data_IF_608133801853
#
_entry.id   IF_608133801853
#
_cell.length_a   1.000
_cell.length_b   1.000
_cell.length_c   1.000
_cell.angle_alpha   90.00
_cell.angle_beta   90.00
_cell.angle_gamma   90.00
#
_symmetry.space_group_name_H-M   'P 1'
#
loop_
_entity.id
_entity.type
_entity.pdbx_description
1 polymer ?
#
# COMPACT_ATOMS: atom_id res chain seq x y z
N UNK A 1 1.38 25.02 -7.12
CA UNK A 1 2.14 24.47 -7.84
C UNK A 1 1.16 22.90 -7.23
N UNK A 2 0.88 21.89 -7.84
CA UNK A 2 -0.34 21.14 -7.75
C UNK A 2 0.49 19.41 -7.47
N UNK A 3 0.85 19.49 -6.24
CA UNK A 3 1.45 17.86 -5.86
C UNK A 3 0.77 16.65 -5.83
N UNK A 4 1.21 16.11 -6.95
CA UNK A 4 0.57 14.36 -7.99
C UNK A 4 0.87 13.97 -6.88
N UNK A 5 -0.36 13.23 -6.33
CA UNK A 5 -0.69 12.18 -5.48
C UNK A 5 -0.34 10.98 -5.96
N UNK A 6 0.79 9.97 -5.71
CA UNK A 6 0.74 8.78 -6.25
C UNK A 6 -0.30 7.56 -6.10
N UNK A 7 -1.16 7.02 -6.80
CA UNK A 7 -1.65 5.73 -6.42
C UNK A 7 -0.81 4.80 -6.52
N UNK A 8 -0.82 4.05 -5.62
CA UNK A 8 -0.08 2.68 -5.19
C UNK A 8 -0.75 1.55 -4.91
N UNK A 9 -1.30 0.40 -5.73
CA UNK A 9 -2.01 -0.73 -5.43
C UNK A 9 -0.60 -1.80 -5.71
N UNK A 10 -0.74 -2.43 -4.19
CA UNK A 10 0.63 -3.63 -4.02
C UNK A 10 0.03 -4.80 -3.87
N UNK A 11 0.25 -5.71 -4.74
CA UNK A 11 -0.20 -7.34 -4.58
C UNK A 11 0.76 -8.19 -3.95
N UNK A 12 0.39 -8.81 -3.15
CA UNK A 12 1.12 -10.26 -2.74
C UNK A 12 0.68 -11.63 -2.96
N UNK A 13 1.72 -12.08 -3.41
CA UNK A 13 2.37 -13.52 -3.97
C UNK A 13 2.01 -14.62 -2.41
N UNK A 14 1.65 -15.84 -2.88
CA UNK A 14 1.46 -16.91 -1.76
C UNK A 14 3.17 -17.58 -1.28
N UNK A 15 4.02 -17.41 -1.67
CA UNK A 15 5.25 -17.50 -1.09
C UNK A 15 5.97 -16.12 -0.38
N UNK A 16 5.08 -14.97 -0.32
CA UNK A 16 5.11 -13.41 0.18
C UNK A 16 5.97 -12.46 -0.19
N UNK A 17 6.31 -13.03 -1.54
CA UNK A 17 7.09 -11.33 -2.25
C UNK A 17 5.96 -11.02 -2.90
N UNK A 18 6.05 -9.52 -2.96
CA UNK A 18 4.80 -8.76 -3.18
C UNK A 18 5.64 -7.48 -4.71
N UNK A 19 4.73 -7.40 -5.55
CA UNK A 19 4.72 -6.50 -6.52
C UNK A 19 3.67 -5.14 -6.92
N UNK A 20 3.98 -3.66 -7.29
CA UNK A 20 3.15 -3.01 -7.71
C UNK A 20 2.58 -2.86 -8.60
N UNK A 21 1.32 -3.26 -8.69
CA UNK A 21 0.11 -3.00 -9.57
C UNK A 21 -0.01 -1.21 -10.04
N UNK A 22 -0.07 -1.21 -11.26
CA UNK A 22 -0.69 -0.26 -11.98
C UNK A 22 0.14 0.73 -11.31
N UNK A 23 1.60 1.12 -11.30
CA UNK A 23 1.91 2.41 -10.94
C UNK A 23 1.67 3.73 -12.03
N UNK A 24 1.43 4.57 -11.79
CA UNK A 24 1.60 5.64 -12.77
C UNK A 24 2.90 6.12 -12.67
N UNK A 25 3.64 5.79 -12.96
CA UNK A 25 5.08 6.07 -13.03
C UNK A 25 5.90 5.49 -14.22
N UNK A 26 6.63 6.30 -15.09
CA UNK A 26 7.20 6.22 -16.17
C UNK A 26 8.46 5.34 -15.56
N UNK A 27 8.92 4.22 -15.76
CA UNK A 27 9.62 3.10 -15.55
C UNK A 27 9.31 1.61 -14.60
N UNK A 28 8.76 1.36 -15.47
CA UNK A 28 8.40 -0.65 -15.16
C UNK A 28 9.32 -1.73 -14.84
N UNK A 29 10.46 -1.25 -14.78
CA UNK A 29 11.79 -1.64 -14.45
C UNK A 29 12.47 -2.19 -13.36
N UNK A 30 11.98 -0.81 -12.05
CA UNK A 30 12.66 -0.61 -10.76
C UNK A 30 11.68 -1.06 -9.81
N UNK A 31 12.18 -2.34 -9.15
CA UNK A 31 12.15 -2.62 -7.73
C UNK A 31 11.76 -1.77 -7.19
N UNK A 32 10.75 -1.33 -5.88
CA UNK A 32 10.12 -0.19 -5.25
C UNK A 32 11.60 0.19 -4.62
N UNK A 33 12.16 1.28 -4.83
CA UNK A 33 12.97 1.86 -3.97
C UNK A 33 12.41 2.53 -2.44
N UNK A 34 12.57 1.83 -1.45
CA UNK A 34 12.43 1.94 -0.12
C UNK A 34 12.82 2.70 0.52
N UNK A 35 13.46 3.71 1.02
CA UNK A 35 14.48 4.65 1.51
C UNK A 35 13.90 4.87 3.09
N UNK A 36 14.97 4.73 4.17
CA UNK A 36 14.75 4.39 5.29
C UNK A 36 14.89 5.72 5.90
N UNK A 37 14.57 6.61 6.69
CA UNK A 37 15.26 8.08 7.23
C UNK A 37 15.93 7.48 8.23
N UNK A 38 17.35 7.88 8.77
CA UNK A 38 18.24 7.61 9.83
C UNK A 38 18.04 7.81 10.74
N UNK A 39 16.93 8.05 11.19
CA UNK A 39 16.08 8.32 12.50
C UNK A 39 15.15 7.15 12.38
N UNK A 40 14.61 6.50 11.61
CA UNK A 40 13.39 5.37 11.70
C UNK A 40 13.62 4.11 12.42
N UNK A 41 13.23 4.09 13.67
CA UNK A 41 13.47 2.83 14.63
C UNK A 41 13.10 1.41 14.53
N UNK A 42 12.05 1.50 13.71
CA UNK A 42 10.56 0.58 13.54
C UNK A 42 10.99 0.31 11.87
N UNK A 43 11.85 0.05 11.54
CA UNK A 43 12.29 -0.44 9.96
C UNK A 43 11.21 -0.18 8.85
N UNK A 44 10.91 1.25 9.50
CA UNK A 44 10.14 2.42 8.06
C UNK A 44 9.07 1.51 7.53
N UNK A 45 8.79 2.07 6.24
CA UNK A 45 7.94 1.09 5.29
C UNK A 45 7.94 0.19 4.80
N UNK A 46 9.35 -0.54 4.97
CA UNK A 46 9.29 -2.24 4.89
C UNK A 46 8.56 -2.88 5.70
N UNK A 47 9.07 -2.21 7.11
CA UNK A 47 8.28 -3.24 7.98
C UNK A 47 7.11 -3.42 7.74
N UNK A 48 6.35 -2.23 7.34
CA UNK A 48 4.75 -1.99 7.55
C UNK A 48 4.69 -2.86 6.27
N UNK A 49 4.98 -2.63 5.43
CA UNK A 49 4.57 -3.71 4.39
C UNK A 49 4.67 -5.30 4.64
N UNK A 50 6.13 -5.65 5.08
CA UNK A 50 6.30 -7.07 5.36
C UNK A 50 5.14 -7.71 6.43
N UNK A 51 4.46 -7.05 7.38
CA UNK A 51 3.86 -7.30 8.33
C UNK A 51 2.16 -6.69 7.86
N UNK A 52 1.79 -6.12 6.74
CA UNK A 52 0.76 -5.77 6.07
C UNK A 52 0.17 -7.15 5.15
N UNK A 53 1.40 -7.93 4.54
CA UNK A 53 1.90 -8.89 3.67
C UNK A 53 1.24 -10.03 4.23
N UNK A 54 2.04 -10.27 5.52
CA UNK A 54 1.28 -11.05 6.06
C UNK A 54 -0.06 -11.49 6.73
N UNK A 55 -0.77 -10.56 7.14
CA UNK A 55 -2.14 -10.19 7.19
C UNK A 55 -2.68 -10.65 6.24
N UNK A 56 -2.58 -9.94 4.62
CA UNK A 56 -2.91 -10.35 3.37
C UNK A 56 -3.25 -11.48 3.14
N UNK A 57 -1.87 -12.36 3.56
CA UNK A 57 -2.19 -13.81 3.12
C UNK A 57 -3.34 -14.48 4.35
N UNK A 58 -4.09 -13.98 5.05
CA UNK A 58 -5.15 -14.47 5.95
C UNK A 58 -6.40 -14.41 5.15
N UNK A 59 -6.40 -13.34 3.99
CA UNK A 59 -7.52 -13.10 4.01
C UNK A 59 -8.11 -12.01 4.10
N UNK A 60 -7.18 -11.18 4.45
CA UNK A 60 -7.59 -9.72 5.07
C UNK A 60 -7.12 -8.22 4.39
N UNK A 61 -7.74 -7.52 3.61
CA UNK A 61 -7.35 -6.54 3.35
C UNK A 61 -6.94 -5.65 4.15
N UNK A 62 -5.37 -5.23 3.96
CA UNK A 62 -4.35 -4.10 4.62
C UNK A 62 -4.68 -2.68 3.65
N UNK A 63 -5.06 -1.65 4.70
CA UNK A 63 -4.97 -0.52 3.82
C UNK A 63 -3.56 0.78 5.23
N UNK A 64 -2.73 0.99 4.36
CA UNK A 64 -1.62 2.16 4.82
C UNK A 64 -1.72 3.34 3.97
N UNK A 65 -1.92 4.35 5.02
CA UNK A 65 -2.95 5.50 5.04
C UNK A 65 -2.52 6.63 5.87
N UNK A 66 -2.59 7.75 5.30
CA UNK A 66 -1.94 8.99 6.10
C UNK A 66 -3.66 9.08 7.59
N UNK A 67 -2.66 9.32 8.59
CA UNK A 67 -3.67 9.42 9.68
C UNK A 67 -4.38 10.72 9.48
N UNK A 68 -6.29 10.95 10.01
CA UNK A 68 -6.36 12.49 10.29
C UNK A 68 -6.84 12.97 8.87
N UNK A 69 -7.14 11.84 7.82
CA UNK A 69 -7.80 12.11 6.80
C UNK A 69 -8.66 11.32 6.29
N UNK A 70 -9.48 11.78 5.35
CA UNK A 70 -10.96 11.08 4.70
C UNK A 70 -10.97 9.92 4.04
N UNK A 71 -9.60 9.41 3.47
CA UNK A 71 -8.97 8.15 3.10
C UNK A 71 -9.19 7.32 4.64
N UNK A 72 -8.47 7.90 5.64
CA UNK A 72 -8.00 7.07 7.10
C UNK A 72 -9.55 6.66 7.27
N UNK A 73 -10.45 7.60 7.56
CA UNK A 73 -12.14 6.78 7.72
C UNK A 73 -12.96 6.40 6.82
N UNK A 74 -12.67 6.29 5.54
CA UNK A 74 -12.88 5.59 5.00
C UNK A 74 -12.59 4.21 4.68
N UNK A 75 -11.14 3.98 4.99
CA UNK A 75 -10.47 2.86 5.65
C UNK A 75 -11.30 2.34 6.74
N UNK A 76 -11.03 3.07 7.97
CA UNK A 76 -11.78 2.36 8.88
C UNK A 76 -13.67 1.78 8.98
N UNK A 77 -14.16 2.85 8.15
CA UNK A 77 -15.39 2.31 7.99
C UNK A 77 -15.91 1.00 6.65
N UNK A 78 -14.73 0.50 6.45
CA UNK A 78 -14.60 -0.85 5.53
C UNK A 78 -14.94 -0.49 4.08
N UNK A 79 -15.26 0.85 3.72
CA UNK A 79 -15.95 1.30 2.24
C UNK A 79 -15.08 0.58 1.23
N UNK A 80 -13.55 0.02 1.54
CA UNK A 80 -12.72 -0.70 0.17
C UNK A 80 -12.91 -1.94 0.15
N UNK A 81 -13.91 -2.72 0.62
CA UNK A 81 -13.91 -4.28 0.56
C UNK A 81 -14.27 -4.99 -1.25
N UNK A 82 -14.14 -4.19 -1.84
CA UNK A 82 -14.91 -4.70 -3.48
C UNK A 82 -13.90 -4.07 -4.38
N UNK A 83 -14.09 -2.68 -3.97
CA UNK A 83 -13.53 -1.97 -5.19
C UNK A 83 -12.97 -0.81 -4.65
N UNK A 84 -11.95 -0.51 -4.91
CA UNK A 84 -10.82 0.67 -4.47
C UNK A 84 -11.12 1.79 -5.59
N UNK A 85 -11.56 2.85 -5.24
CA UNK A 85 -12.05 4.19 -5.60
C UNK A 85 -10.91 5.04 -6.49
N UNK A 86 -10.98 5.41 -7.90
CA UNK A 86 -10.24 6.33 -8.55
C UNK A 86 -9.56 7.71 -7.44
N UNK A 87 -10.27 7.96 -6.65
CA UNK A 87 -9.96 8.64 -5.92
C UNK A 87 -9.05 8.53 -4.45
N UNK A 88 -8.57 6.77 -4.02
CA UNK A 88 -8.18 6.42 -3.12
C UNK A 88 -6.75 7.30 -3.10
N UNK A 89 -6.27 7.67 -1.80
CA UNK A 89 -4.84 8.08 -1.60
C UNK A 89 -4.58 7.12 -0.45
N UNK A 90 -3.70 6.23 -0.95
CA UNK A 90 -3.27 5.44 0.01
C UNK A 90 -2.95 3.92 -0.71
N UNK A 91 -1.82 3.04 0.42
CA UNK A 91 -1.55 1.55 -0.41
C UNK A 91 -2.55 0.64 0.10
N UNK A 92 -3.10 0.01 -1.09
CA UNK A 92 -4.02 -1.21 -0.81
C UNK A 92 -2.48 -2.41 -0.84
N UNK A 93 -2.82 -3.37 0.34
CA UNK A 93 -2.62 -4.45 0.01
C UNK A 93 -3.23 -5.40 0.99
N UNK A 94 -3.42 -6.49 -0.63
CA UNK A 94 -4.56 -7.43 -0.33
C UNK A 94 -3.93 -9.27 -1.30
N UNK A 95 -4.20 -9.93 -0.80
CA UNK A 95 -3.64 -11.08 -1.89
C UNK A 95 -4.08 -11.12 -2.97
N UNK A 96 -3.20 -11.43 -3.97
CA UNK A 96 -3.17 -11.65 -5.37
C UNK A 96 -4.63 -13.08 -5.54
N UNK A 97 -4.96 -13.09 -6.43
CA UNK A 97 -6.14 -13.88 -6.69
C UNK A 97 -5.35 -14.82 -7.86
#
# INVERSE_FOLDING_TARGET
>A
MMTDYAQQHTAVHEDGSWSVLKPKLQGMSKQVEITVAAHDTTGGMVTKISEAAVIAKLGIDVYIVKATTNHSVRALKGQLKENIPDDWLGTVIRLAK
#
